data_IF_553502881282
#
_entry.id   IF_553502881282
#
_cell.length_a   1.000
_cell.length_b   1.000
_cell.length_c   1.000
_cell.angle_alpha   90.00
_cell.angle_beta   90.00
_cell.angle_gamma   90.00
#
_symmetry.space_group_name_H-M   'P 1'
#
loop_
_entity.id
_entity.type
_entity.pdbx_description
1 polymer ?
#
# COMPACT_ATOMS: atom_id res chain seq x y z
N UNK A 1 40.81 -30.85 4.21
CA UNK A 1 39.86 -31.11 2.82
C UNK A 1 39.96 -29.58 2.46
N UNK A 2 40.59 -28.80 1.80
CA UNK A 2 40.25 -27.33 1.42
C UNK A 2 38.74 -27.12 0.40
N UNK A 3 38.08 -26.41 1.09
CA UNK A 3 36.85 -25.49 0.89
C UNK A 3 37.26 -24.80 0.32
N UNK A 4 38.26 -24.37 0.14
CA UNK A 4 38.76 -22.94 -0.89
C UNK A 4 38.74 -23.36 -2.28
N UNK A 5 37.89 -23.16 -2.97
CA UNK A 5 37.28 -22.99 -4.33
C UNK A 5 36.53 -22.41 -4.83
N UNK A 6 36.49 -21.97 -6.10
CA UNK A 6 34.98 -21.79 -6.86
C UNK A 6 35.04 -22.57 -7.56
N UNK A 7 33.80 -22.90 -8.21
CA UNK A 7 32.90 -23.18 -9.20
C UNK A 7 33.17 -23.11 -10.11
N UNK A 8 33.88 -24.04 -11.60
CA UNK A 8 33.51 -23.63 -12.29
C UNK A 8 32.89 -24.39 -13.39
N UNK A 9 31.58 -24.95 -13.08
CA UNK A 9 30.79 -25.46 -13.51
C UNK A 9 30.07 -24.26 -14.21
N UNK A 10 29.82 -24.56 -16.19
CA UNK A 10 28.88 -23.72 -16.90
C UNK A 10 28.17 -23.78 -16.35
N UNK A 11 27.15 -24.83 -15.83
CA UNK A 11 25.67 -25.23 -15.25
C UNK A 11 25.46 -24.58 -13.65
N UNK A 12 26.24 -24.35 -13.53
CA UNK A 12 25.96 -23.50 -12.10
C UNK A 12 25.28 -22.25 -12.01
N UNK A 13 24.10 -22.58 -11.21
CA UNK A 13 23.09 -21.40 -11.30
C UNK A 13 22.81 -21.31 -9.60
N UNK A 14 22.11 -19.71 -9.50
CA UNK A 14 21.42 -19.48 -8.03
C UNK A 14 20.52 -19.83 -8.49
N UNK A 15 19.90 -20.34 -6.90
CA UNK A 15 18.26 -20.99 -6.37
C UNK A 15 17.80 -19.54 -5.65
N UNK A 16 16.79 -18.69 -6.82
CA UNK A 16 15.75 -17.47 -6.84
C UNK A 16 15.05 -18.01 -5.74
N UNK A 17 14.45 -17.42 -4.32
CA UNK A 17 13.64 -17.70 -3.83
C UNK A 17 12.24 -17.76 -4.49
N UNK A 18 12.35 -16.52 -5.19
CA UNK A 18 11.29 -16.31 -6.17
C UNK A 18 11.86 -15.61 -7.53
N UNK A 19 10.75 -15.88 -8.48
CA UNK A 19 10.78 -15.53 -9.61
C UNK A 19 10.46 -14.22 -9.84
N UNK A 20 9.32 -13.82 -8.82
CA UNK A 20 8.51 -12.04 -9.14
C UNK A 20 8.26 -11.70 -7.24
N UNK A 21 8.75 -10.45 -7.24
CA UNK A 21 8.53 -9.78 -6.18
C UNK A 21 7.47 -8.24 -6.62
N UNK A 22 6.39 -9.11 -5.90
CA UNK A 22 4.92 -7.88 -6.46
C UNK A 22 5.04 -6.84 -5.02
N UNK A 23 4.62 -5.74 -5.26
CA UNK A 23 4.06 -4.78 -4.25
C UNK A 23 3.06 -4.18 -3.92
N UNK A 24 2.76 -4.53 -4.54
CA UNK A 24 0.68 -4.32 -5.10
C UNK A 24 0.93 -3.06 -5.34
N UNK A 25 -0.41 -2.25 -4.71
CA UNK A 25 -1.17 -1.11 -4.73
C UNK A 25 0.16 0.29 -3.83
N UNK A 26 0.25 1.28 -4.41
CA UNK A 26 1.48 2.14 -3.52
C UNK A 26 0.50 3.56 -4.13
N UNK A 27 0.68 4.16 -3.02
CA UNK A 27 0.64 6.18 -3.20
C UNK A 27 1.79 6.53 -3.92
N UNK A 28 1.53 7.09 -5.10
CA UNK A 28 2.30 7.80 -5.86
C UNK A 28 2.95 8.73 -5.03
N UNK A 29 3.96 9.17 -5.30
CA UNK A 29 5.42 10.30 -4.00
C UNK A 29 5.94 9.91 -3.61
N UNK A 30 5.41 8.41 -3.01
CA UNK A 30 5.95 7.49 -1.24
C UNK A 30 6.74 6.45 -1.77
N UNK A 31 7.51 6.47 -0.73
CA UNK A 31 8.33 5.37 -0.74
C UNK A 31 7.42 4.11 0.04
N UNK A 32 7.96 3.09 -0.46
CA UNK A 32 7.00 1.88 0.22
C UNK A 32 7.77 1.44 1.44
N UNK A 33 7.62 0.63 2.16
CA UNK A 33 8.17 -0.92 2.92
C UNK A 33 8.90 -1.11 2.40
N UNK A 34 9.79 -1.41 3.13
CA UNK A 34 10.93 -2.91 2.22
C UNK A 34 10.48 -4.65 2.32
N UNK A 35 10.50 -4.95 1.31
CA UNK A 35 10.13 -6.41 0.96
C UNK A 35 11.57 -7.08 0.60
N UNK A 36 11.53 -8.05 1.24
CA UNK A 36 12.88 -9.05 1.63
C UNK A 36 12.48 -10.37 0.54
N UNK A 37 13.67 -11.03 -0.03
CA UNK A 37 14.00 -12.76 -0.53
C UNK A 37 15.10 -12.60 -0.53
N UNK A 38 15.22 -13.83 -0.71
CA UNK A 38 16.96 -14.07 -0.27
C UNK A 38 17.37 -15.20 -2.01
N UNK A 39 18.60 -15.28 -2.14
CA UNK A 39 18.81 -15.71 -3.31
C UNK A 39 20.21 -16.91 -2.89
N UNK A 40 20.18 -18.17 -3.36
CA UNK A 40 20.64 -18.72 -2.76
C UNK A 40 21.94 -19.31 -3.48
N UNK A 41 22.72 -19.86 -3.18
CA UNK A 41 23.60 -21.06 -4.10
C UNK A 41 24.03 -22.25 -3.46
N UNK A 42 23.46 -23.39 -4.33
CA UNK A 42 22.62 -24.63 -3.70
C UNK A 42 24.47 -25.47 -4.18
N UNK A 43 25.35 -24.42 -4.88
CA UNK A 43 26.61 -25.62 -4.82
C UNK A 43 27.32 -25.76 -3.93
N UNK A 44 28.44 -26.69 -3.81
CA UNK A 44 29.13 -26.95 -2.62
C UNK A 44 30.21 -26.01 -2.54
N UNK A 45 30.66 -25.06 -3.60
CA UNK A 45 31.62 -24.25 -3.87
C UNK A 45 30.86 -23.02 -4.16
N UNK A 46 32.09 -22.16 -3.30
CA UNK A 46 31.47 -20.45 -3.73
C UNK A 46 31.56 -20.32 -5.55
N UNK A 47 30.06 -19.40 -5.49
CA UNK A 47 29.88 -18.84 -6.81
C UNK A 47 29.79 -17.31 -6.85
N UNK A 48 30.24 -16.69 -8.27
CA UNK A 48 31.25 -15.78 -8.50
C UNK A 48 29.72 -14.76 -8.98
N UNK A 49 29.33 -13.79 -8.37
CA UNK A 49 28.67 -12.80 -9.39
C UNK A 49 28.96 -11.75 -9.64
N UNK A 50 29.21 -11.86 -11.11
CA UNK A 50 29.61 -10.61 -11.97
C UNK A 50 29.38 -9.63 -11.72
N UNK A 51 28.34 -8.82 -11.69
CA UNK A 51 26.96 -8.12 -11.08
C UNK A 51 25.84 -8.10 -11.05
N UNK A 52 25.34 -7.66 -9.77
CA UNK A 52 23.55 -7.47 -9.75
C UNK A 52 23.06 -6.27 -9.98
N UNK A 53 22.61 -6.23 -10.59
CA UNK A 53 21.90 -4.90 -11.20
C UNK A 53 20.32 -4.71 -12.21
N UNK A 54 19.86 -3.41 -11.63
CA UNK A 54 18.55 -3.39 -12.11
C UNK A 54 18.50 -2.99 -14.04
N UNK A 55 17.80 -3.51 -14.09
CA UNK A 55 17.56 -3.50 -16.07
C UNK A 55 17.67 -1.53 -16.14
N UNK A 56 16.45 -1.01 -15.29
CA UNK A 56 16.49 0.27 -15.78
C UNK A 56 17.43 1.04 -15.30
N UNK A 57 18.70 0.33 -14.33
CA UNK A 57 20.04 1.24 -13.80
C UNK A 57 19.33 2.40 -12.81
N UNK A 58 20.40 3.48 -13.11
CA UNK A 58 19.70 4.47 -12.40
C UNK A 58 18.77 6.05 -12.48
N UNK A 59 17.62 4.96 -13.89
CA UNK A 59 16.45 5.43 -13.83
C UNK A 59 15.51 4.56 -13.29
N UNK A 60 15.97 3.49 -12.32
CA UNK A 60 14.63 2.33 -11.21
C UNK A 60 14.13 3.12 -10.54
N UNK A 61 13.04 3.42 -10.34
CA UNK A 61 12.36 3.95 -9.11
C UNK A 61 12.82 2.71 -8.21
N UNK A 62 13.53 1.70 -8.13
CA UNK A 62 13.29 0.71 -7.37
C UNK A 62 14.99 0.69 -6.57
N UNK A 63 14.90 1.01 -5.30
CA UNK A 63 16.00 0.52 -4.13
C UNK A 63 16.06 -0.44 -3.79
N UNK A 64 17.47 -1.51 -4.32
CA UNK A 64 17.97 -2.91 -3.95
C UNK A 64 19.16 -1.99 -3.17
N UNK A 65 19.16 -2.87 -2.02
CA UNK A 65 20.22 -3.27 -1.56
C UNK A 65 20.39 -4.96 -1.07
N UNK A 66 21.42 -5.35 -1.12
CA UNK A 66 22.38 -7.11 -1.50
C UNK A 66 23.26 -7.12 -0.41
N UNK A 67 22.79 -8.27 0.80
CA UNK A 67 23.41 -8.05 1.83
C UNK A 67 24.52 -6.63 2.23
N UNK A 68 23.81 -6.12 2.30
CA UNK A 68 24.31 -4.66 3.01
C UNK A 68 24.69 -3.71 1.74
N UNK A 69 24.91 -4.26 0.98
CA UNK A 69 25.54 -3.25 -0.60
C UNK A 69 24.39 -2.91 -1.20
N UNK A 70 24.29 -1.48 -1.45
CA UNK A 70 23.10 -0.68 -1.53
C UNK A 70 24.04 -0.60 -3.39
N UNK A 71 22.81 -1.25 -4.38
CA UNK A 71 22.79 -0.73 -5.57
C UNK A 71 23.31 0.72 -6.00
N UNK A 72 23.85 1.57 -5.79
CA UNK A 72 24.39 3.00 -6.19
C UNK A 72 23.99 2.93 -7.80
N UNK A 73 23.32 3.55 -8.33
CA UNK A 73 23.29 3.75 -9.72
C UNK A 73 22.00 2.22 -10.35
N UNK A 74 21.87 1.48 -9.62
CA UNK A 74 21.23 0.29 -10.22
C UNK A 74 22.65 -0.51 -10.38
N UNK A 75 23.73 -0.26 -9.71
CA UNK A 75 24.37 -1.92 -9.76
C UNK A 75 25.59 -1.99 -8.57
N UNK A 76 26.25 -3.42 -8.16
CA UNK A 76 26.94 -3.52 -7.50
C UNK A 76 28.11 -4.33 -8.47
N UNK A 77 29.36 -3.68 -8.05
CA UNK A 77 30.54 -4.91 -8.35
C UNK A 77 30.43 -6.16 -8.12
N UNK A 78 31.42 -7.23 -8.25
CA UNK A 78 31.25 -8.44 -8.25
C UNK A 78 31.27 -9.08 -6.30
N UNK A 79 30.03 -9.78 -6.37
CA UNK A 79 29.61 -10.14 -5.05
C UNK A 79 30.50 -11.80 -5.03
N UNK A 80 31.26 -12.47 -4.17
CA UNK A 80 31.07 -13.87 -4.03
C UNK A 80 30.25 -14.66 -2.87
N UNK A 81 29.55 -15.92 -2.98
CA UNK A 81 28.42 -16.12 -2.71
C UNK A 81 29.49 -17.98 -1.92
N UNK A 82 29.46 -18.05 -1.02
CA UNK A 82 30.11 -19.23 -0.21
C UNK A 82 28.77 -20.00 -0.68
N UNK A 83 29.69 -21.92 -0.98
CA UNK A 83 28.75 -22.75 -1.03
C UNK A 83 27.62 -22.99 -0.23
N UNK A 84 26.40 -23.30 -0.46
CA UNK A 84 25.43 -23.52 0.62
C UNK A 84 24.91 -22.20 1.55
N UNK A 85 25.31 -21.17 1.06
CA UNK A 85 25.28 -20.09 1.67
C UNK A 85 24.00 -19.28 0.69
N UNK A 86 23.23 -18.14 1.36
CA UNK A 86 22.50 -17.04 0.94
C UNK A 86 22.41 -15.30 0.86
N UNK A 87 22.35 -15.21 0.05
CA UNK A 87 22.35 -13.47 0.47
C UNK A 87 20.64 -13.08 0.43
N UNK A 88 20.61 -11.58 1.52
CA UNK A 88 19.32 -11.60 1.59
C UNK A 88 19.32 -10.01 0.24
N UNK A 89 18.16 -10.01 0.01
CA UNK A 89 17.74 -8.70 -0.85
C UNK A 89 16.81 -8.26 -0.48
N UNK A 90 16.95 -6.39 -0.16
CA UNK A 90 15.83 -5.82 -0.03
C UNK A 90 15.97 -4.88 -0.73
N UNK A 91 14.26 -4.77 -0.77
CA UNK A 91 13.65 -4.27 -2.21
C UNK A 91 13.02 -2.97 -1.71
N UNK A 92 13.39 -2.03 -1.82
CA UNK A 92 11.69 -0.58 -1.54
C UNK A 92 11.90 -0.19 -3.04
N UNK A 93 10.44 0.50 -3.22
CA UNK A 93 10.06 1.45 -3.83
C UNK A 93 10.02 2.79 -3.68
N UNK A 94 10.37 3.66 -4.74
CA UNK A 94 10.63 5.24 -4.27
C UNK A 94 9.59 5.73 -5.34
N UNK A 95 7.99 5.64 -5.32
CA UNK A 95 6.85 5.74 -6.07
C UNK A 95 6.93 6.75 -6.71
N UNK A 96 7.02 7.02 -8.09
CA UNK A 96 7.11 8.73 -8.90
C UNK A 96 5.81 9.09 -8.59
N UNK A 97 5.64 10.31 -8.16
CA UNK A 97 4.76 11.15 -8.27
C UNK A 97 4.03 10.94 -9.60
N UNK A 98 2.54 10.79 -9.45
CA UNK A 98 1.70 11.19 -10.51
C UNK A 98 0.37 11.57 -10.38
N UNK A 99 -0.28 12.21 -11.73
CA UNK A 99 -1.66 12.89 -11.33
C UNK A 99 -2.87 12.06 -12.07
N UNK A 100 -1.85 11.10 -12.77
CA UNK A 100 -3.06 10.06 -13.47
C UNK A 100 -4.18 9.23 -12.38
N UNK A 101 -5.26 9.10 -12.91
CA UNK A 101 -6.46 8.55 -12.29
C UNK A 101 -6.97 7.34 -12.36
N UNK A 102 -6.31 6.71 -13.35
CA UNK A 102 -6.26 4.88 -13.01
C UNK A 102 -4.89 4.44 -11.99
N UNK A 103 -4.64 3.34 -11.60
CA UNK A 103 -3.23 3.42 -10.97
C UNK A 103 -2.47 2.76 -12.25
N UNK A 104 -1.06 3.34 -12.09
CA UNK A 104 -0.19 3.01 -13.36
C UNK A 104 1.03 2.06 -12.88
N UNK A 105 0.90 0.83 -13.64
CA UNK A 105 2.04 -0.06 -13.18
C UNK A 105 3.13 0.15 -13.70
N UNK A 106 4.15 -0.45 -12.51
CA UNK A 106 5.87 -0.39 -12.95
C UNK A 106 6.30 -1.35 -12.73
N UNK A 107 7.56 -1.76 -13.50
CA UNK A 107 8.57 -3.02 -13.98
C UNK A 107 9.73 -2.75 -13.89
N UNK A 108 10.59 -3.14 -13.62
CA UNK A 108 11.76 -3.73 -13.32
C UNK A 108 12.56 -5.04 -13.04
N UNK A 109 13.75 -5.46 -13.91
CA UNK A 109 14.17 -6.58 -13.15
C UNK A 109 15.44 -6.32 -12.72
N UNK A 110 15.66 -7.08 -11.54
CA UNK A 110 16.73 -7.33 -10.68
C UNK A 110 17.52 -8.60 -11.27
N UNK A 111 18.48 -8.21 -11.86
CA UNK A 111 19.81 -8.81 -12.85
C UNK A 111 20.63 -9.67 -12.39
N UNK A 112 20.88 -10.83 -12.21
CA UNK A 112 22.08 -11.34 -11.16
C UNK A 112 23.03 -12.25 -12.76
N UNK A 113 24.36 -11.52 -12.80
CA UNK A 113 25.10 -12.22 -13.79
C UNK A 113 26.32 -12.79 -13.02
N UNK A 114 25.99 -14.15 -13.63
CA UNK A 114 27.52 -15.08 -13.12
C UNK A 114 28.31 -15.40 -13.53
N UNK A 115 29.80 -14.70 -13.02
CA UNK A 115 31.20 -14.89 -14.27
C UNK A 115 31.01 -16.39 -14.98
N UNK A 116 30.26 -17.76 -15.53
CA UNK A 116 30.40 -18.36 -16.29
C UNK A 116 28.93 -18.11 -17.04
N UNK A 117 29.07 -16.41 -17.27
CA UNK A 117 27.72 -16.25 -18.46
C UNK A 117 26.13 -16.67 -17.63
N UNK A 118 25.78 -16.92 -17.23
CA UNK A 118 25.02 -17.73 -16.74
C UNK A 118 23.95 -15.85 -16.06
N UNK A 119 22.66 -15.67 -16.45
CA UNK A 119 22.33 -14.60 -16.09
C UNK A 119 20.94 -14.80 -15.43
N UNK A 120 20.37 -14.65 -14.60
CA UNK A 120 19.24 -14.76 -13.97
C UNK A 120 18.53 -13.79 -13.03
N UNK A 121 17.26 -13.86 -13.23
CA UNK A 121 16.54 -12.38 -12.59
C UNK A 121 14.90 -12.52 -12.31
N UNK A 122 14.91 -11.11 -10.95
CA UNK A 122 13.72 -11.52 -10.38
C UNK A 122 13.02 -10.36 -11.28
N UNK A 123 11.71 -10.29 -11.45
CA UNK A 123 11.05 -9.25 -11.70
C UNK A 123 10.49 -8.44 -10.88
N UNK A 124 10.74 -7.31 -10.90
CA UNK A 124 10.20 -6.04 -9.56
C UNK A 124 9.14 -5.87 -10.17
N UNK A 125 7.62 -5.83 -9.47
CA UNK A 125 6.58 -5.47 -10.27
C UNK A 125 5.80 -4.17 -9.12
N UNK A 126 5.06 -3.19 -9.36
CA UNK A 126 4.14 -2.57 -8.26
C UNK A 126 3.20 -2.18 -9.22
N UNK A 127 1.88 -1.46 -8.76
CA UNK A 127 0.82 -0.18 -9.01
C UNK A 127 0.70 1.03 -8.63
N UNK A 128 1.32 2.28 -9.32
CA UNK A 128 0.66 3.16 -8.42
C UNK A 128 -0.08 3.73 -8.40
N UNK A 129 -0.44 4.82 -7.16
CA UNK A 129 -2.33 4.83 -7.43
C UNK A 129 -2.07 6.58 -7.07
N UNK A 130 -2.10 7.67 -8.03
CA UNK A 130 -2.92 9.03 -7.21
C UNK A 130 -3.82 9.09 -6.47
N UNK A 131 -3.73 9.93 -5.37
CA UNK A 131 -4.20 10.35 -4.04
C UNK A 131 -4.81 12.16 -4.18
N UNK A 132 -6.00 12.39 -3.84
CA UNK A 132 -6.33 13.94 -3.66
C UNK A 132 -6.10 13.97 -2.07
N UNK A 133 -4.67 14.15 -1.25
CA UNK A 133 -4.27 14.88 -0.34
C UNK A 133 -4.98 16.13 0.37
N UNK A 134 -5.71 15.56 1.50
CA UNK A 134 -6.39 16.41 2.37
C UNK A 134 -6.28 16.93 3.93
N UNK A 135 -5.51 18.06 4.03
CA UNK A 135 -4.84 17.98 5.29
C UNK A 135 -6.29 18.98 6.23
N UNK A 136 -6.26 19.26 7.19
CA UNK A 136 -7.56 19.62 8.12
C UNK A 136 -8.77 20.15 7.53
N UNK A 137 -9.30 19.24 6.15
CA UNK A 137 -10.15 19.30 5.19
C UNK A 137 -11.58 19.57 6.37
N UNK A 138 -11.90 20.70 5.82
CA UNK A 138 -13.56 20.97 6.27
C UNK A 138 -14.58 21.16 5.66
N UNK A 139 -16.03 20.78 5.26
CA UNK A 139 -17.07 20.73 4.49
C UNK A 139 -18.11 22.19 5.29
N UNK A 140 -17.38 23.18 4.20
CA UNK A 140 -18.10 24.31 4.80
C UNK A 140 -19.87 24.81 4.55
N UNK A 141 -19.32 24.38 3.05
CA UNK A 141 -20.54 24.45 1.95
C UNK A 141 -21.26 22.92 1.67
N UNK A 142 -22.16 23.11 1.13
CA UNK A 142 -22.82 21.74 0.65
C UNK A 142 -21.95 21.10 -0.53
N UNK A 143 -21.34 20.13 -0.73
CA UNK A 143 -20.54 19.62 -1.44
C UNK A 143 -20.77 17.99 -1.91
N UNK A 144 -20.47 18.03 -2.83
CA UNK A 144 -20.66 16.70 -3.74
C UNK A 144 -19.05 15.95 -3.97
N UNK A 145 -18.29 14.82 -3.60
CA UNK A 145 -17.17 14.24 -4.01
C UNK A 145 -17.49 13.42 -5.17
N UNK A 146 -17.12 13.25 -6.11
CA UNK A 146 -17.60 12.07 -6.79
C UNK A 146 -15.94 12.05 -7.48
N UNK A 147 -14.89 12.21 -7.07
CA UNK A 147 -13.37 11.96 -7.47
C UNK A 147 -13.15 11.07 -8.30
N UNK A 148 -12.38 10.32 -9.37
CA UNK A 148 -12.23 8.71 -9.42
C UNK A 148 -11.13 8.60 -9.11
N UNK A 149 -9.76 9.40 -8.27
CA UNK A 149 -8.68 9.43 -7.26
C UNK A 149 -9.13 9.42 -5.99
N UNK A 150 -8.95 8.30 -4.80
CA UNK A 150 -9.15 8.35 -3.78
C UNK A 150 -8.46 9.99 -3.12
N UNK A 151 -9.62 10.46 -1.79
CA UNK A 151 -9.39 11.38 -0.85
C UNK A 151 -8.72 10.58 0.24
N UNK A 152 -7.57 11.21 0.54
CA UNK A 152 -6.04 11.07 1.36
C UNK A 152 -5.87 11.80 2.57
N UNK A 153 -7.38 11.60 3.74
CA UNK A 153 -7.78 12.95 4.89
C UNK A 153 -6.32 12.45 6.24
N UNK A 154 -5.74 13.46 5.65
CA UNK A 154 -4.52 13.77 6.73
C UNK A 154 -4.25 13.66 8.16
N UNK A 155 -5.01 14.58 8.69
CA UNK A 155 -5.73 14.66 10.33
C UNK A 155 -7.04 14.48 10.05
N UNK A 156 -7.96 15.16 9.86
CA UNK A 156 -9.62 14.74 9.77
C UNK A 156 -10.02 15.46 8.58
N UNK A 157 -11.50 14.92 8.29
CA UNK A 157 -12.52 15.11 7.77
C UNK A 157 -13.59 15.68 8.62
N UNK A 158 -13.96 17.29 8.55
CA UNK A 158 -15.17 17.68 9.43
C UNK A 158 -16.21 18.31 8.74
N UNK A 159 -17.89 17.61 8.74
CA UNK A 159 -18.49 18.05 7.97
C UNK A 159 -19.14 19.06 8.86
N UNK A 160 -19.44 19.93 8.84
CA UNK A 160 -19.89 21.34 9.64
C UNK A 160 -21.07 20.81 9.64
N UNK A 161 -21.73 21.45 10.60
CA UNK A 161 -23.68 21.91 10.90
C UNK A 161 -24.06 22.88 10.04
N UNK A 162 -25.01 22.12 9.67
CA UNK A 162 -25.74 22.41 8.91
C UNK A 162 -25.44 22.27 7.25
N UNK A 163 -24.41 21.52 7.01
CA UNK A 163 -24.13 21.07 5.38
C UNK A 163 -24.00 19.86 5.30
N UNK A 164 -24.21 19.78 4.34
CA UNK A 164 -24.13 18.29 3.49
C UNK A 164 -22.93 17.83 2.77
N UNK A 165 -22.17 17.15 2.98
CA UNK A 165 -21.36 15.68 2.20
C UNK A 165 -21.79 14.84 1.82
N UNK A 166 -22.08 14.98 -0.02
CA UNK A 166 -22.43 13.72 -0.89
C UNK A 166 -21.25 13.21 -1.28
N UNK A 167 -21.06 11.40 -0.94
CA UNK A 167 -20.40 10.90 -1.64
C UNK A 167 -20.70 9.86 -2.60
N UNK A 168 -20.28 10.02 -3.96
CA UNK A 168 -20.88 9.33 -4.87
C UNK A 168 -20.41 8.32 -5.13
N UNK A 169 -20.82 6.69 -5.75
CA UNK A 169 -20.47 5.39 -5.66
C UNK A 169 -19.18 5.38 -6.35
N UNK A 170 -18.64 4.77 -5.82
CA UNK A 170 -17.09 4.28 -6.17
C UNK A 170 -15.89 5.53 -5.54
N UNK A 171 -16.42 6.25 -4.26
CA UNK A 171 -15.81 7.28 -3.48
C UNK A 171 -15.03 6.33 -2.64
N UNK A 172 -13.52 6.89 -2.68
CA UNK A 172 -12.60 6.46 -1.99
C UNK A 172 -11.70 7.46 -0.45
N UNK A 173 -12.07 6.96 0.55
CA UNK A 173 -11.55 8.08 1.37
C UNK A 173 -10.57 6.96 2.12
N UNK A 174 -9.41 7.41 2.46
CA UNK A 174 -7.86 6.93 2.86
C UNK A 174 -7.42 7.39 4.18
N UNK A 175 -8.20 7.66 5.50
CA UNK A 175 -7.82 8.30 6.59
C UNK A 175 -5.93 7.79 7.15
N UNK A 176 -5.63 8.68 7.57
CA UNK A 176 -3.97 8.56 8.70
C UNK A 176 -3.82 8.07 9.23
N UNK A 177 -3.54 7.30 10.30
CA UNK A 177 -3.53 7.12 11.80
C UNK A 177 -4.06 8.22 12.30
N UNK A 178 -5.39 7.83 13.47
CA UNK A 178 -6.21 8.79 14.55
C UNK A 178 -7.03 9.85 13.77
N UNK A 179 -7.13 9.98 12.38
CA UNK A 179 -7.70 10.22 11.16
C UNK A 179 -8.90 10.10 11.35
N UNK A 180 -10.05 10.86 11.62
CA UNK A 180 -11.54 10.49 11.93
C UNK A 180 -12.46 11.41 10.81
N UNK A 181 -13.68 10.86 10.50
CA UNK A 181 -14.33 11.36 9.75
C UNK A 181 -15.45 11.90 10.37
N UNK A 182 -15.79 13.10 11.28
CA UNK A 182 -16.77 13.94 12.06
C UNK A 182 -17.47 14.61 11.60
N UNK A 183 -18.71 14.48 11.59
CA UNK A 183 -20.50 14.69 11.38
C UNK A 183 -20.79 15.33 11.74
N UNK A 184 -20.87 16.77 11.93
CA UNK A 184 -21.71 17.75 12.79
C UNK A 184 -23.10 17.99 11.77
N UNK A 185 -23.06 18.03 10.54
CA UNK A 185 -24.12 18.36 9.55
C UNK A 185 -24.88 17.17 8.83
N UNK A 186 -24.46 16.98 7.57
CA UNK A 186 -25.27 15.55 6.92
C UNK A 186 -24.28 14.78 6.48
N UNK A 187 -24.17 13.42 6.67
CA UNK A 187 -23.37 12.61 5.57
C UNK A 187 -24.12 12.10 4.78
N UNK A 188 -24.12 11.87 3.19
CA UNK A 188 -24.67 11.39 2.23
C UNK A 188 -24.08 10.07 1.74
N UNK A 189 -23.39 8.97 1.98
CA UNK A 189 -22.72 7.99 1.24
C UNK A 189 -23.83 7.49 0.27
N UNK A 190 -23.75 7.16 -0.78
CA UNK A 190 -24.59 6.83 -1.55
C UNK A 190 -23.95 5.76 -2.72
N UNK A 191 -22.77 4.85 -2.23
CA UNK A 191 -23.02 3.66 -3.00
C UNK A 191 -23.46 2.76 -4.04
N UNK A 192 -23.07 1.92 -4.98
CA UNK A 192 -23.52 0.91 -5.66
C UNK A 192 -23.02 -0.37 -5.56
N UNK A 193 -24.42 -1.42 -5.60
CA UNK A 193 -23.45 -2.83 -6.29
C UNK A 193 -22.23 -3.15 -7.08
N UNK A 194 -21.36 -3.05 -6.35
CA UNK A 194 -19.41 -3.00 -7.64
C UNK A 194 -19.07 -1.55 -7.69
N UNK A 195 -19.84 -0.94 -6.59
CA UNK A 195 -19.11 0.52 -6.97
C UNK A 195 -19.45 1.62 -5.75
N UNK A 196 -18.93 0.09 -4.17
CA UNK A 196 -19.55 0.67 -2.92
C UNK A 196 -18.70 2.28 -2.72
N UNK A 197 -19.06 2.93 -1.76
CA UNK A 197 -18.18 4.29 -0.78
C UNK A 197 -16.92 3.37 -0.13
N UNK A 198 -16.04 3.57 0.08
CA UNK A 198 -15.09 3.38 0.75
C UNK A 198 -14.37 3.94 1.84
N UNK A 199 -14.58 3.32 3.09
CA UNK A 199 -13.62 4.29 3.98
C UNK A 199 -12.60 3.09 4.73
N UNK A 200 -11.26 3.36 4.91
CA UNK A 200 -10.37 2.46 5.19
C UNK A 200 -9.02 3.84 5.80
N UNK A 201 -8.07 3.13 6.39
CA UNK A 201 -6.88 3.72 6.77
C UNK A 201 -6.07 3.70 5.29
N UNK A 202 -5.21 4.56 5.54
CA UNK A 202 -4.12 5.17 3.81
C UNK A 202 -2.90 3.90 3.65
N UNK A 203 -2.91 3.07 4.27
CA UNK A 203 -1.80 2.23 4.38
C UNK A 203 -2.20 0.96 3.30
N UNK A 204 -1.60 0.75 2.75
CA UNK A 204 -2.43 0.01 1.21
C UNK A 204 -1.68 -0.96 1.13
N UNK A 205 -0.20 -1.59 1.95
CA UNK A 205 0.50 -2.70 1.84
C UNK A 205 0.35 -3.60 2.72
N UNK A 206 1.14 -4.52 3.10
CA UNK A 206 1.09 -5.70 4.04
C UNK A 206 1.90 -5.01 5.73
N UNK A 207 1.28 -5.50 6.32
CA UNK A 207 2.31 -5.80 7.73
C UNK A 207 3.26 -6.67 8.22
N UNK A 208 2.90 -7.81 7.58
CA UNK A 208 3.22 -9.32 7.16
C UNK A 208 3.05 -9.68 5.91
N UNK A 209 3.75 -10.63 5.90
CA UNK A 209 4.02 -11.28 4.39
C UNK A 209 2.99 -11.79 4.14
N UNK A 210 1.57 -12.42 4.90
CA UNK A 210 0.51 -12.65 4.34
C UNK A 210 -0.69 -11.83 5.33
N UNK A 211 -0.31 -10.67 5.64
CA UNK A 211 -1.45 -9.71 6.52
C UNK A 211 -1.18 -8.53 6.09
N UNK A 212 -2.14 -7.88 5.12
CA UNK A 212 -2.80 -6.38 4.57
C UNK A 212 -2.94 -5.82 5.56
N UNK A 213 -2.35 -4.21 5.50
CA UNK A 213 -3.03 -3.36 6.19
C UNK A 213 -4.40 -3.26 6.46
N UNK A 214 -4.88 -3.42 5.45
CA UNK A 214 -6.81 -3.43 4.81
C UNK A 214 -7.14 -4.70 6.39
N UNK A 215 -6.96 -5.09 6.64
CA UNK A 215 -7.33 -6.58 7.80
C UNK A 215 -7.31 -6.56 8.53
N UNK A 216 -6.08 -5.14 9.53
CA UNK A 216 -5.83 -4.85 10.51
C UNK A 216 -6.87 -3.61 10.91
N UNK A 217 -7.25 -4.20 12.06
CA UNK A 217 -8.41 -3.25 12.97
C UNK A 217 -7.28 -1.78 13.34
N UNK A 218 -7.70 -0.56 13.90
CA UNK A 218 -7.18 0.32 14.22
C UNK A 218 -6.14 0.71 13.69
N UNK A 219 -6.46 0.83 12.16
CA UNK A 219 -5.27 1.97 11.47
C UNK A 219 -6.56 3.51 10.95
N UNK A 220 -7.24 3.72 11.49
CA UNK A 220 -7.51 5.23 10.98
C UNK A 220 -8.72 5.44 12.30
N UNK A 221 -9.42 6.57 12.93
CA UNK A 221 -10.60 6.64 13.69
C UNK A 221 -11.55 5.89 13.66
N UNK A 222 -12.40 6.36 12.77
CA UNK A 222 -13.87 5.34 12.36
C UNK A 222 -14.61 6.71 12.34
N UNK A 223 -15.91 6.63 11.86
CA UNK A 223 -16.68 7.77 11.50
C UNK A 223 -17.66 8.10 12.80
N UNK A 224 -17.57 9.43 13.05
CA UNK A 224 -18.53 9.85 14.19
C UNK A 224 -19.70 10.70 13.65
N UNK A 225 -20.59 10.33 14.12
CA UNK A 225 -22.14 11.00 14.09
C UNK A 225 -22.14 12.19 15.28
N UNK A 226 -21.78 13.13 15.20
CA UNK A 226 -22.24 13.30 16.10
C UNK A 226 -22.99 14.00 16.74
N UNK A 227 -23.86 14.10 18.05
CA UNK A 227 -25.34 14.80 18.33
C UNK A 227 -25.99 15.92 17.74
N UNK A 228 -25.33 16.96 17.36
CA UNK A 228 -26.00 17.67 15.89
C UNK A 228 -25.98 17.27 14.86
N UNK A 229 -25.52 15.93 14.23
CA UNK A 229 -25.75 15.21 12.71
C UNK A 229 -26.80 14.66 13.07
N UNK A 230 -27.88 14.36 11.88
CA UNK A 230 -29.05 14.42 10.92
C UNK A 230 -29.12 13.83 9.80
N UNK A 231 -29.90 13.29 9.62
CA UNK A 231 -30.58 13.26 8.28
C UNK A 231 -29.14 12.42 7.68
N UNK A 232 -28.66 11.59 7.87
CA UNK A 232 -27.32 10.72 7.68
C UNK A 232 -28.07 9.49 6.92
N UNK A 233 -27.16 9.38 5.52
CA UNK A 233 -27.15 8.13 4.77
C UNK A 233 -26.18 7.46 4.37
N UNK A 234 -26.21 6.25 4.80
CA UNK A 234 -24.74 5.49 4.32
C UNK A 234 -25.30 3.83 3.78
N UNK A 235 -25.17 3.79 2.25
CA UNK A 235 -25.90 2.95 1.57
C UNK A 235 -25.03 2.24 0.53
N UNK A 236 -24.69 1.18 0.47
CA UNK A 236 -23.55 0.24 -0.07
C UNK A 236 -22.32 1.06 -0.01
N UNK A 237 -21.80 0.94 1.63
CA UNK A 237 -20.68 1.70 2.03
C UNK A 237 -19.98 0.47 2.51
N UNK A 238 -18.66 0.83 2.50
CA UNK A 238 -17.44 -0.88 3.13
C UNK A 238 -16.77 0.09 3.83
N UNK A 239 -16.92 -0.03 5.39
CA UNK A 239 -15.88 0.74 6.28
C UNK A 239 -15.36 -0.43 7.23
N UNK A 240 -13.87 -0.44 6.64
CA UNK A 240 -12.84 -1.27 7.95
C UNK A 240 -11.82 -0.53 8.20
N UNK A 241 -11.09 -1.25 9.14
CA UNK A 241 -9.67 -1.43 9.30
C UNK A 241 -10.26 0.39 10.48
N UNK A 242 -11.13 0.37 10.99
CA UNK A 242 -10.97 2.12 11.86
C UNK A 242 -11.11 0.79 13.69
N UNK A 243 -10.37 2.31 14.25
CA UNK A 243 -10.40 2.34 15.53
C UNK A 243 -12.35 1.61 16.25
N UNK A 244 -13.21 2.10 14.97
CA UNK A 244 -14.41 1.54 15.52
C UNK A 244 -14.66 1.63 13.89
N UNK A 245 -16.02 1.72 14.14
CA UNK A 245 -17.00 1.68 12.32
C UNK A 245 -17.75 2.84 12.22
N UNK A 246 -18.71 2.61 13.21
CA UNK A 246 -19.55 3.84 13.40
C UNK A 246 -20.19 4.11 14.67
N UNK A 247 -18.97 5.41 15.05
CA UNK A 247 -19.83 5.93 16.38
C UNK A 247 -21.12 7.11 16.39
N UNK A 248 -22.26 6.45 16.85
CA UNK A 248 -23.41 7.34 16.62
C UNK A 248 -23.75 7.61 18.21
N UNK A 249 -23.40 9.61 18.20
CA UNK A 249 -23.91 10.23 19.35
C UNK A 249 -25.36 10.22 19.65
N UNK A 250 -25.87 10.41 20.97
CA UNK A 250 -27.34 10.90 21.51
C UNK A 250 -27.93 12.00 20.36
N UNK A 251 -29.56 11.66 19.82
CA UNK A 251 -29.91 12.58 19.28
C UNK A 251 -31.43 12.70 19.58
N UNK A 252 -32.03 13.27 19.38
CA UNK A 252 -33.48 13.40 19.02
C UNK A 252 -34.08 12.36 18.69
N UNK A 253 -35.22 11.78 19.11
CA UNK A 253 -36.13 10.98 18.66
C UNK A 253 -36.91 11.30 17.53
N UNK A 254 -36.78 12.78 16.91
CA UNK A 254 -37.89 13.71 16.27
C UNK A 254 -37.32 13.43 14.65
N UNK A 255 -35.80 13.04 14.62
CA UNK A 255 -35.86 12.96 13.22
C UNK A 255 -34.94 12.08 13.07
N UNK A 256 -34.53 11.21 11.62
CA UNK A 256 -33.63 9.95 11.69
C UNK A 256 -32.27 10.53 11.85
N UNK A 257 -31.29 9.72 12.55
CA UNK A 257 -30.05 10.02 12.97
C UNK A 257 -29.37 9.50 11.66
N UNK A 258 -29.42 7.71 11.68
CA UNK A 258 -28.76 7.63 10.19
C UNK A 258 -29.39 6.13 9.48
N UNK A 259 -29.09 6.13 8.46
CA UNK A 259 -30.21 5.01 7.86
C UNK A 259 -28.76 4.22 7.12
N UNK A 260 -28.74 3.15 7.87
CA UNK A 260 -26.96 2.44 6.90
C UNK A 260 -27.91 1.11 6.51
N UNK A 261 -27.90 0.71 5.18
CA UNK A 261 -28.27 -0.42 4.10
C UNK A 261 -27.30 -0.61 3.27
N UNK A 262 -27.58 -1.87 2.94
CA UNK A 262 -26.64 -2.67 1.81
C UNK A 262 -24.85 -2.44 2.48
N UNK A 263 -24.77 -1.82 3.57
CA UNK A 263 -23.33 -1.72 3.58
C UNK A 263 -22.85 -2.86 4.31
N UNK A 264 -21.15 -2.78 4.62
CA UNK A 264 -20.27 -3.80 5.36
C UNK A 264 -19.25 -2.79 6.35
N UNK A 265 -19.53 -3.32 7.57
CA UNK A 265 -18.71 -3.06 8.45
C UNK A 265 -17.70 -4.38 9.12
N UNK A 266 -16.78 -3.68 9.43
CA UNK A 266 -15.25 -5.18 9.69
C UNK A 266 -13.81 -5.01 9.95
N UNK A 267 -13.42 -5.79 10.08
CA UNK A 267 -11.90 -5.39 11.20
C UNK A 267 -11.96 -4.47 11.60
N UNK A 268 -12.73 -4.00 13.08
CA UNK A 268 -12.77 -3.06 14.13
C UNK A 268 -11.98 -3.34 15.25
N UNK A 269 -11.48 -2.17 15.84
CA UNK A 269 -10.87 -2.88 17.14
C UNK A 269 -11.70 -2.66 18.14
N UNK A 270 -12.62 -1.77 18.25
CA UNK A 270 -13.41 -1.52 19.42
C UNK A 270 -15.22 -1.89 19.38
N UNK A 271 -15.87 -1.46 19.95
CA UNK A 271 -16.69 -1.35 20.47
C UNK A 271 -17.57 -0.07 19.59
N UNK A 272 -18.29 -0.30 18.27
CA UNK A 272 -18.73 0.46 17.53
C UNK A 272 -18.21 0.28 16.12
#
# INVERSE_FOLDING_TARGET
MNEEGYTTSADARLRLERDTLALDTVLAGEATNTYTFQVFNPQKKTLRIAAIRLAGGAKSPFMVNVDGTFLANGVTGATELAGGDSLRVFVQLNAPASTAVSPTPLEDRLLFLLENGAEQQVLLTASTQSVINLRGARVERDTTWNAPRPYRILDSLVVEEGRTLTLSAGTRLYFHPAARLIVHGTLRAEGQNGAPVEFRGDRLGYMFSNQPYDRIPGQWGGVVFTAKSRDNVLDHCEIHSGDFGIRCDSSSVDFQKLILRNSLIHNVGGDG
#
